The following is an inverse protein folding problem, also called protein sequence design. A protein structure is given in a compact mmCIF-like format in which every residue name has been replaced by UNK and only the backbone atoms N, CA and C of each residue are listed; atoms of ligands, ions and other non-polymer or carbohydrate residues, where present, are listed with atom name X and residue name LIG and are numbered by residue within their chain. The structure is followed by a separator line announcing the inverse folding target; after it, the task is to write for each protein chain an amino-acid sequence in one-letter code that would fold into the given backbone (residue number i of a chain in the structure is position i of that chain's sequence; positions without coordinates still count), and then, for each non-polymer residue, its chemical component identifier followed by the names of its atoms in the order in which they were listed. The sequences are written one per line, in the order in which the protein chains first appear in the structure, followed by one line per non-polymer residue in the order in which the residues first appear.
data_IF_947281715609
#
_entry.id   IF_947281715609
#
_cell.length_a   1.000
_cell.length_b   1.000
_cell.length_c   1.000
_cell.angle_alpha   90.00
_cell.angle_beta   90.00
_cell.angle_gamma   90.00
#
_symmetry.space_group_name_H-M   'P 1'
#
loop_
_entity.id
_entity.type
_entity.pdbx_description
1 polymer ?
#
# COMPACT_ATOMS: atom_id res chain seq x y z
N UNK A 1 6.59 38.34 -8.52
CA UNK A 1 8.34 38.74 -8.25
C UNK A 1 8.59 39.15 -6.70
N UNK A 2 8.11 39.37 -5.49
CA UNK A 2 8.49 39.01 -4.23
C UNK A 2 8.94 37.91 -3.86
N UNK A 3 7.97 36.60 -3.93
CA UNK A 3 8.24 35.66 -3.45
C UNK A 3 9.56 34.98 -4.45
N UNK A 4 9.27 35.14 -5.94
CA UNK A 4 11.09 34.80 -6.65
C UNK A 4 12.23 35.74 -6.13
N UNK A 5 12.31 36.54 -5.78
CA UNK A 5 13.48 37.52 -5.19
C UNK A 5 13.74 36.96 -3.74
N UNK A 6 12.70 36.67 -2.74
CA UNK A 6 13.02 35.54 -2.04
C UNK A 6 13.51 34.31 -2.01
N UNK A 7 12.90 33.45 -2.94
CA UNK A 7 13.60 32.34 -2.89
C UNK A 7 15.06 32.07 -3.82
N UNK A 8 15.04 33.06 -4.60
CA UNK A 8 16.42 33.31 -5.14
C UNK A 8 17.60 34.01 -4.06
N UNK A 9 16.97 34.91 -2.99
CA UNK A 9 18.01 35.02 -1.78
C UNK A 9 18.21 33.64 -1.34
N UNK A 10 16.98 33.06 -0.94
CA UNK A 10 17.72 31.80 -0.11
C UNK A 10 17.96 30.76 -0.60
N UNK A 11 18.12 30.79 -1.53
CA UNK A 11 18.85 29.74 -2.85
C UNK A 11 20.57 30.11 -3.12
N UNK A 12 20.93 31.48 -3.10
CA UNK A 12 22.00 32.43 -2.85
C UNK A 12 22.99 31.66 -1.82
N UNK A 13 21.67 31.82 -0.98
CA UNK A 13 22.48 32.02 1.12
C UNK A 13 22.40 30.43 1.37
N UNK A 14 22.12 29.22 0.63
CA UNK A 14 21.91 27.70 1.23
C UNK A 14 21.06 27.55 2.32
N UNK A 15 19.67 28.38 2.34
CA UNK A 15 18.79 28.65 2.68
C UNK A 15 17.65 27.78 2.44
N UNK A 16 17.46 27.44 1.16
CA UNK A 16 16.45 26.69 0.56
C UNK A 16 15.59 25.60 1.31
N UNK A 17 16.57 24.99 1.92
CA UNK A 17 15.74 24.00 3.01
C UNK A 17 15.95 24.41 4.27
N UNK A 18 15.04 24.91 4.81
CA UNK A 18 14.86 24.69 6.63
C UNK A 18 14.75 23.52 7.47
N UNK A 19 15.44 23.63 8.49
CA UNK A 19 15.48 22.77 9.78
C UNK A 19 14.13 22.33 9.73
N UNK A 20 12.94 22.73 9.95
CA UNK A 20 11.64 23.39 9.87
C UNK A 20 10.79 22.63 8.34
N UNK A 21 11.16 22.75 7.52
CA UNK A 21 10.68 22.03 6.44
C UNK A 21 10.98 20.81 6.23
N UNK A 22 10.07 19.95 6.01
CA UNK A 22 10.19 18.27 6.22
C UNK A 22 11.15 17.80 5.15
N UNK A 23 11.46 16.42 5.23
CA UNK A 23 12.22 15.84 4.34
C UNK A 23 11.34 15.81 2.92
N UNK A 24 12.10 16.49 1.67
CA UNK A 24 12.14 15.61 0.91
C UNK A 24 11.86 14.09 0.40
N UNK A 25 10.57 13.50 0.10
CA UNK A 25 10.67 11.80 -0.37
C UNK A 25 11.59 12.00 -1.53
N UNK A 26 12.22 10.65 -1.83
CA UNK A 26 13.12 10.36 -2.91
C UNK A 26 12.47 10.24 -4.09
N UNK A 27 12.59 11.37 -5.31
CA UNK A 27 12.33 10.86 -6.01
C UNK A 27 12.17 10.24 -7.28
N UNK A 28 10.99 9.66 -7.81
CA UNK A 28 10.88 8.35 -8.65
C UNK A 28 10.10 8.78 -9.87
N UNK A 29 10.82 8.70 -10.59
CA UNK A 29 10.99 9.73 -12.16
C UNK A 29 9.80 8.52 -13.22
N UNK A 30 8.76 9.17 -13.78
CA UNK A 30 7.53 8.24 -14.09
C UNK A 30 7.64 6.95 -15.13
N UNK A 31 9.30 7.43 -15.64
CA UNK A 31 10.05 6.28 -16.73
C UNK A 31 11.11 5.38 -15.58
N UNK A 32 10.62 5.49 -14.78
CA UNK A 32 11.57 4.08 -13.57
C UNK A 32 10.51 3.72 -12.26
N UNK A 33 8.99 4.50 -13.13
CA UNK A 33 7.69 3.95 -12.08
C UNK A 33 7.06 2.65 -12.50
N UNK A 34 7.62 1.32 -12.27
CA UNK A 34 7.16 0.20 -13.44
C UNK A 34 6.06 -0.45 -12.64
N UNK A 35 5.35 -0.23 -11.13
CA UNK A 35 4.19 -0.63 -10.41
C UNK A 35 4.16 0.54 -9.41
N UNK A 36 3.08 0.19 -8.97
CA UNK A 36 2.51 0.75 -7.51
C UNK A 36 2.39 -0.07 -6.23
N UNK A 37 2.74 0.46 -5.04
CA UNK A 37 1.85 -0.11 -4.00
C UNK A 37 1.36 0.34 -3.46
N UNK A 38 0.29 0.29 -2.94
CA UNK A 38 -1.05 1.21 -2.35
C UNK A 38 -0.89 0.56 -0.64
N UNK A 39 -1.15 1.65 -0.12
CA UNK A 39 -0.43 1.59 1.36
C UNK A 39 -0.86 2.84 2.31
N UNK A 40 -1.01 2.57 3.45
CA UNK A 40 -0.93 4.50 3.86
C UNK A 40 0.33 4.34 4.82
N UNK A 41 1.28 5.16 4.30
CA UNK A 41 2.72 5.52 4.91
C UNK A 41 2.61 5.41 6.39
N UNK A 42 1.77 6.46 6.83
CA UNK A 42 1.64 6.37 8.18
C UNK A 42 1.11 5.41 9.60
N UNK A 43 0.22 4.51 8.80
CA UNK A 43 -0.29 2.93 9.69
C UNK A 43 1.24 2.25 9.17
N UNK A 44 1.70 2.48 8.30
CA UNK A 44 3.10 0.94 7.90
C UNK A 44 4.22 1.96 8.89
N UNK A 45 4.09 3.42 8.99
CA UNK A 45 5.50 3.52 10.30
C UNK A 45 4.56 3.66 11.25
N UNK A 46 3.43 3.14 11.75
CA UNK A 46 2.89 2.61 12.90
C UNK A 46 3.61 1.05 13.38
N UNK A 47 3.27 0.38 12.52
CA UNK A 47 4.15 -1.20 12.50
C UNK A 47 5.43 -1.19 12.58
N UNK A 48 6.15 -0.25 12.30
CA UNK A 48 7.78 0.07 12.04
C UNK A 48 7.85 0.52 13.79
N UNK A 49 7.07 1.63 14.48
CA UNK A 49 7.77 1.94 15.44
C UNK A 49 7.21 0.55 16.36
N UNK A 50 5.96 0.37 16.45
CA UNK A 50 5.56 -0.67 17.44
C UNK A 50 6.73 -2.02 16.96
N UNK A 51 7.09 -2.34 16.01
CA UNK A 51 8.49 -3.86 15.81
C UNK A 51 9.39 -3.10 16.78
N UNK A 52 10.09 -1.80 16.86
CA UNK A 52 11.31 -1.34 17.40
C UNK A 52 11.32 -1.63 18.81
N UNK A 53 9.71 -1.22 19.62
CA UNK A 53 9.41 -1.51 20.81
C UNK A 53 9.61 -3.00 21.03
N UNK A 54 9.07 -3.66 20.37
CA UNK A 54 9.05 -5.29 20.51
C UNK A 54 10.26 -5.66 21.03
N UNK A 55 10.98 -5.59 19.85
CA UNK A 55 12.59 -5.79 19.57
C UNK A 55 13.44 -5.37 20.41
N UNK A 56 12.88 -4.60 21.30
CA UNK A 56 14.47 -3.65 21.53
C UNK A 56 15.22 -2.78 20.82
N UNK A 57 14.73 -2.28 19.87
CA UNK A 57 15.48 -1.05 18.77
C UNK A 57 15.82 -2.08 17.99
N UNK A 58 15.49 -3.48 16.99
CA UNK A 58 17.02 -3.98 16.42
C UNK A 58 16.35 -3.69 15.21
N UNK A 59 17.26 -3.84 14.47
CA UNK A 59 16.78 -4.27 12.90
C UNK A 59 16.31 -5.51 13.10
N UNK A 60 15.04 -5.51 11.80
CA UNK A 60 14.26 -6.59 11.82
C UNK A 60 13.43 -6.32 9.90
N UNK A 61 12.76 -7.51 9.97
CA UNK A 61 11.64 -7.78 9.14
C UNK A 61 10.46 -8.25 9.73
N UNK A 62 9.48 -7.77 8.98
CA UNK A 62 7.70 -8.53 9.54
C UNK A 62 7.16 -9.29 7.59
N UNK A 63 6.17 -9.78 7.73
CA UNK A 63 5.30 -9.91 6.61
C UNK A 63 3.99 -8.97 6.73
N UNK A 64 3.57 -8.86 5.34
CA UNK A 64 2.60 -7.77 5.18
C UNK A 64 1.51 -8.35 4.62
N UNK A 65 0.43 -8.52 4.34
CA UNK A 65 -0.39 -9.05 3.92
C UNK A 65 -0.62 -8.63 2.22
N UNK A 66 -0.09 -8.80 1.54
CA UNK A 66 -0.29 -8.75 -0.24
C UNK A 66 -1.30 -8.75 -1.29
N UNK A 67 -1.70 -7.96 -1.42
CA UNK A 67 -2.74 -8.61 -3.06
C UNK A 67 -2.51 -8.21 -4.29
N UNK A 68 -2.32 -8.97 -4.99
CA UNK A 68 -2.02 -8.62 -6.40
C UNK A 68 -3.37 -8.02 -7.29
N UNK A 69 -3.47 -6.42 -7.48
CA UNK A 69 -4.65 -6.17 -7.93
C UNK A 69 -5.01 -6.15 -9.39
N UNK A 70 -3.85 -5.84 -10.27
CA UNK A 70 -3.85 -6.07 -11.49
C UNK A 70 -2.44 -6.60 -11.61
N UNK A 71 -2.37 -7.58 -12.71
CA UNK A 71 -0.71 -7.95 -13.04
C UNK A 71 -1.37 -8.23 -14.47
N UNK A 72 -0.78 -6.68 -15.79
CA UNK A 72 -1.28 -7.55 -16.79
C UNK A 72 0.09 -8.29 -17.39
N UNK A 73 -0.70 -8.91 -18.60
CA UNK A 73 0.14 -9.86 -19.35
C UNK A 73 1.51 -9.53 -19.49
N UNK A 74 1.86 -7.63 -19.86
CA UNK A 74 3.12 -7.37 -19.95
C UNK A 74 3.05 -6.69 -19.21
N UNK A 75 4.77 -7.07 -18.64
CA UNK A 75 4.82 -6.26 -17.80
C UNK A 75 5.65 -4.78 -17.73
N UNK A 76 5.60 -3.99 -17.38
CA UNK A 76 6.21 -3.94 -15.77
C UNK A 76 4.83 -3.20 -15.34
N UNK A 77 3.39 -3.28 -14.97
CA UNK A 77 2.51 -3.09 -14.46
C UNK A 77 2.12 -3.83 -13.27
N UNK A 78 2.96 -3.90 -12.24
CA UNK A 78 2.40 -4.75 -10.85
C UNK A 78 1.94 -3.89 -10.33
N UNK A 79 0.46 -3.57 -9.71
CA UNK A 79 0.14 -2.94 -8.80
C UNK A 79 -0.67 -3.69 -7.43
N UNK A 80 -0.07 -3.58 -6.73
CA UNK A 80 -0.49 -4.41 -4.87
C UNK A 80 -1.32 -3.75 -3.66
N UNK A 81 -1.64 -4.59 -3.24
CA UNK A 81 -2.22 -3.46 -1.86
C UNK A 81 -1.84 -4.41 -1.26
N UNK A 82 -0.96 -3.59 0.29
CA UNK A 82 0.01 -3.80 1.03
C UNK A 82 -1.16 -3.26 2.34
N UNK A 83 -1.28 -4.63 3.38
CA UNK A 83 -2.14 -4.11 4.76
C UNK A 83 -1.37 -5.34 5.35
N UNK A 84 -1.07 -4.53 6.97
CA UNK A 84 -0.31 -4.58 8.43
C UNK A 84 -1.05 -6.24 8.62
N UNK A 85 -0.17 -6.97 9.06
CA UNK A 85 -0.41 -8.46 9.18
C UNK A 85 -1.46 -7.90 10.97
N UNK A 86 -2.54 -8.79 11.21
CA UNK A 86 -2.51 -8.61 13.04
C UNK A 86 -1.29 -9.25 13.94
N UNK A 87 -0.92 -8.67 14.76
CA UNK A 87 -0.25 -9.23 15.70
C UNK A 87 -0.26 -10.67 16.48
N UNK A 88 -1.54 -11.48 16.08
CA UNK A 88 -1.45 -12.58 16.31
C UNK A 88 -1.23 -13.58 14.89
N UNK A 89 -1.02 -12.96 13.75
CA UNK A 89 -0.66 -13.99 12.45
C UNK A 89 0.73 -13.88 12.34
N UNK A 90 1.53 -13.82 13.50
CA UNK A 90 2.85 -14.03 13.45
C UNK A 90 2.76 -15.48 13.10
N UNK A 91 2.19 -16.53 13.49
CA UNK A 91 2.44 -17.84 13.54
C UNK A 91 1.70 -18.27 11.84
N UNK A 92 2.93 -18.80 11.45
CA UNK A 92 3.04 -19.71 10.28
C UNK A 92 1.46 -20.14 9.79
N UNK A 93 0.64 -21.06 10.63
CA UNK A 93 -0.57 -21.17 10.34
C UNK A 93 -1.45 -20.43 10.36
N UNK A 94 -1.20 -19.30 11.15
CA UNK A 94 -2.26 -18.83 11.36
C UNK A 94 -2.57 -17.29 10.14
N UNK A 95 -1.07 -17.00 9.51
CA UNK A 95 -1.31 -16.24 8.25
C UNK A 95 -2.24 -17.01 6.91
N UNK A 96 -1.86 -18.75 6.87
CA UNK A 96 -2.55 -19.07 5.88
C UNK A 96 -4.11 -19.05 5.68
N UNK A 97 -4.43 -19.60 7.51
CA UNK A 97 -5.98 -19.32 7.71
C UNK A 97 -6.81 -18.20 7.30
N UNK A 98 -5.88 -16.90 7.52
CA UNK A 98 -6.34 -15.45 7.48
C UNK A 98 -6.20 -15.06 5.95
N UNK A 99 -5.26 -15.93 5.12
CA UNK A 99 -5.44 -15.74 3.43
C UNK A 99 -6.32 -16.50 3.07
N UNK A 100 -6.71 -17.48 3.40
CA UNK A 100 -7.70 -18.24 2.62
C UNK A 100 -9.08 -17.93 3.59
N UNK A 101 -9.08 -17.45 4.44
CA UNK A 101 -10.69 -16.87 5.24
C UNK A 101 -11.09 -15.83 4.12
N UNK A 102 -10.43 -14.79 3.50
CA UNK A 102 -10.96 -13.94 2.74
C UNK A 102 -11.31 -13.87 1.10
N UNK A 103 -11.02 -15.57 1.06
CA UNK A 103 -11.47 -15.96 -0.29
C UNK A 103 -10.85 -15.30 -1.75
N UNK A 104 -9.30 -14.67 -1.01
CA UNK A 104 -8.45 -14.03 -2.24
C UNK A 104 -8.09 -14.93 -2.96
N UNK A 105 -8.40 -15.28 -4.49
CA UNK A 105 -7.23 -16.38 -5.12
C UNK A 105 -5.84 -15.74 -5.85
N UNK A 106 -5.58 -14.34 -5.28
CA UNK A 106 -4.06 -13.92 -5.50
C UNK A 106 -3.87 -13.21 -4.15
N UNK A 107 -3.62 -13.77 -2.79
CA UNK A 107 -2.98 -13.51 -1.92
C UNK A 107 -1.67 -13.50 -1.62
N UNK A 108 -0.39 -12.67 -1.46
CA UNK A 108 0.64 -13.32 -0.97
C UNK A 108 1.43 -12.65 0.27
N UNK A 109 2.53 -12.58 0.28
CA UNK A 109 2.88 -11.88 1.32
C UNK A 109 4.26 -11.02 0.94
N UNK A 110 4.26 -9.61 1.23
CA UNK A 110 5.29 -8.57 1.17
C UNK A 110 5.94 -8.74 2.56
N UNK A 111 7.59 -8.34 2.25
CA UNK A 111 8.57 -8.01 3.11
C UNK A 111 8.60 -6.58 3.36
N UNK A 112 8.47 -6.20 4.84
CA UNK A 112 8.56 -5.50 5.35
C UNK A 112 10.06 -5.43 6.13
N UNK A 113 11.21 -4.21 5.93
CA UNK A 113 12.07 -4.28 6.37
C UNK A 113 12.47 -2.61 7.36
N UNK A 114 13.39 -2.82 7.92
CA UNK A 114 13.62 -1.39 8.90
C UNK A 114 15.08 -1.97 9.38
N UNK A 115 15.84 -0.91 9.85
CA UNK A 115 17.11 -0.75 10.57
C UNK A 115 17.10 -0.84 11.89
N UNK A 116 17.78 -0.76 12.52
CA UNK A 116 18.12 -0.40 14.12
C UNK A 116 17.68 0.67 13.98
N UNK A 117 16.47 1.23 15.07
CA UNK A 117 16.15 2.51 15.95
C UNK A 117 17.17 3.00 16.04
N UNK A 118 17.15 4.76 15.62
CA UNK A 118 18.09 5.70 15.64
C UNK A 118 19.12 5.79 14.58
N UNK A 119 18.96 4.61 13.59
CA UNK A 119 19.82 4.88 12.00
C UNK A 119 19.04 5.45 11.13
N UNK A 120 19.03 6.84 11.19
CA UNK A 120 19.27 7.79 10.10
C UNK A 120 19.90 7.93 9.17
N UNK A 121 19.53 8.51 8.15
CA UNK A 121 20.11 9.06 6.71
C UNK A 121 19.51 10.06 6.47
N UNK A 122 20.46 11.04 5.68
CA UNK A 122 19.79 12.24 5.07
C UNK A 122 20.06 12.20 3.82
N UNK A 123 20.89 10.95 3.35
CA UNK A 123 21.16 10.80 1.55
C UNK A 123 20.09 10.58 1.02
N UNK A 124 19.99 11.79 -0.13
CA UNK A 124 18.91 11.64 -1.43
C UNK A 124 19.51 10.46 -2.13
N UNK A 125 18.28 9.58 -2.68
CA UNK A 125 18.99 8.79 -3.67
C UNK A 125 18.71 9.04 -5.21
N UNK A 126 19.75 9.41 -5.89
CA UNK A 126 19.59 9.97 -6.89
C UNK A 126 19.48 9.03 -8.16
N UNK A 127 19.43 7.89 -7.89
CA UNK A 127 19.43 6.44 -8.33
C UNK A 127 19.06 5.31 -7.83
N UNK A 128 17.37 4.73 -7.74
CA UNK A 128 17.35 3.45 -7.36
C UNK A 128 17.94 2.22 -8.29
N UNK A 129 17.90 1.16 -7.54
CA UNK A 129 18.37 -0.30 -7.29
C UNK A 129 17.29 -0.79 -9.20
N UNK A 130 18.28 -1.47 -9.91
CA UNK A 130 17.75 -1.79 -11.79
C UNK A 130 17.76 -3.29 -10.85
N UNK A 131 19.09 -4.25 -10.06
CA UNK A 131 19.13 -5.60 -10.35
C UNK A 131 19.00 -5.84 -8.25
N UNK A 132 18.89 -7.05 -8.09
CA UNK A 132 18.69 -7.64 -7.18
C UNK A 132 19.91 -7.22 -6.25
N UNK A 133 21.36 -7.44 -7.16
CA UNK A 133 22.75 -6.53 -6.20
C UNK A 133 22.85 -5.82 -5.72
N UNK A 134 22.56 -4.61 -6.56
CA UNK A 134 22.19 -3.14 -6.26
C UNK A 134 21.37 -2.91 -5.03
N UNK A 135 20.28 -3.81 -5.54
CA UNK A 135 19.11 -3.50 -4.50
C UNK A 135 20.24 -3.98 -2.44
N UNK A 136 20.65 -5.17 -2.75
CA UNK A 136 20.95 -5.59 -1.51
C UNK A 136 22.65 -4.74 -0.83
N UNK A 137 23.50 -3.98 -2.01
CA UNK A 137 24.31 -3.00 -2.08
C UNK A 137 23.22 -1.70 -0.59
N UNK A 138 22.51 -1.22 -1.68
CA UNK A 138 21.64 -0.51 -0.67
C UNK A 138 21.09 -0.52 0.45
N UNK A 139 20.59 -2.04 0.94
CA UNK A 139 19.94 -2.16 2.56
C UNK A 139 21.17 -2.81 3.13
N UNK A 140 22.26 -2.89 2.59
CA UNK A 140 23.52 -2.93 3.14
C UNK A 140 24.40 -1.59 3.91
N UNK A 141 24.18 -0.44 3.07
CA UNK A 141 24.40 0.74 3.36
C UNK A 141 23.70 1.31 4.41
N UNK A 142 22.38 0.94 4.20
CA UNK A 142 21.40 1.69 5.26
C UNK A 142 20.85 0.38 6.33
N UNK A 143 21.77 -0.61 6.71
CA UNK A 143 21.67 -1.62 7.73
C UNK A 143 20.06 -2.57 7.75
N UNK A 144 19.94 -2.50 6.67
CA UNK A 144 18.45 -3.12 6.53
C UNK A 144 18.47 -5.08 5.76
N UNK A 145 18.16 -5.32 7.18
CA UNK A 145 18.31 -6.88 7.09
C UNK A 145 17.86 -7.58 5.33
N UNK A 146 17.70 -6.70 4.70
CA UNK A 146 16.93 -7.54 3.12
C UNK A 146 16.98 -8.86 2.69
N UNK A 147 18.30 -9.09 2.70
CA UNK A 147 18.79 -10.27 2.04
C UNK A 147 18.64 -11.63 2.88
N UNK A 148 18.70 -11.18 4.22
CA UNK A 148 18.02 -12.40 4.90
C UNK A 148 16.97 -12.42 4.55
N UNK A 149 15.94 -11.71 5.41
CA UNK A 149 14.36 -10.99 4.92
C UNK A 149 14.26 -12.28 3.88
N UNK A 150 14.89 -12.10 2.20
CA UNK A 150 13.65 -12.72 1.33
C UNK A 150 14.25 -14.18 1.09
N UNK A 151 15.59 -14.28 1.85
CA UNK A 151 15.99 -15.86 1.66
C UNK A 151 15.49 -16.55 2.96
N UNK A 152 14.55 -16.30 3.92
CA UNK A 152 13.65 -16.37 4.84
C UNK A 152 12.48 -16.52 4.02
N UNK A 153 11.77 -15.73 3.26
CA UNK A 153 10.38 -15.40 2.78
C UNK A 153 10.50 -17.12 1.39
N UNK A 154 11.33 -16.82 0.71
CA UNK A 154 12.02 -18.09 -0.22
C UNK A 154 11.68 -19.45 0.54
N UNK A 155 12.35 -19.51 1.59
CA UNK A 155 12.10 -21.10 2.33
C UNK A 155 11.10 -20.84 2.89
N UNK A 156 10.12 -20.14 3.19
CA UNK A 156 8.71 -20.46 3.77
C UNK A 156 8.12 -21.02 2.21
N UNK A 157 7.90 -20.17 1.49
CA UNK A 157 7.32 -20.19 0.33
C UNK A 157 7.21 -21.86 -0.15
N UNK A 158 8.69 -22.39 0.06
CA UNK A 158 8.68 -23.86 -0.54
C UNK A 158 8.27 -24.44 0.15
N UNK A 159 7.80 -24.78 1.42
CA UNK A 159 7.11 -26.09 2.61
C UNK A 159 5.48 -25.80 1.99
N UNK A 160 5.36 -25.34 1.03
CA UNK A 160 3.96 -25.24 0.16
C UNK A 160 2.80 -24.46 0.97
N UNK A 161 3.28 -23.70 1.81
CA UNK A 161 2.53 -22.50 2.82
C UNK A 161 1.93 -21.44 1.91
N UNK A 162 2.38 -21.22 0.39
CA UNK A 162 2.04 -19.68 -0.47
C UNK A 162 1.57 -19.82 -1.49
N UNK A 163 0.79 -19.21 -2.34
CA UNK A 163 0.47 -19.47 -3.38
C UNK A 163 1.52 -18.77 -4.12
N UNK A 164 2.35 -19.62 -5.30
CA UNK A 164 3.18 -19.11 -6.15
C UNK A 164 2.95 -18.19 -6.79
N UNK A 165 3.52 -16.72 -5.79
CA UNK A 165 3.19 -15.82 -6.65
C UNK A 165 4.36 -15.03 -7.99
N UNK A 166 4.58 -14.77 -9.02
CA UNK A 166 5.01 -13.95 -10.33
C UNK A 166 6.33 -12.83 -9.05
N UNK A 167 5.78 -12.42 -8.40
CA UNK A 167 6.67 -11.20 -7.26
C UNK A 167 7.32 -11.56 -6.22
N UNK A 168 8.37 -10.94 -5.11
CA UNK A 168 8.23 -10.74 -3.70
C UNK A 168 8.29 -9.26 -3.80
N UNK A 169 7.57 -8.64 -3.48
CA UNK A 169 7.55 -7.42 -2.90
C UNK A 169 7.54 -6.86 -1.65
N UNK A 170 8.38 -6.16 -1.46
CA UNK A 170 9.58 -5.57 -0.25
C UNK A 170 9.96 -3.82 -0.60
N UNK A 171 9.08 -3.92 0.91
CA UNK A 171 9.27 -2.54 1.62
C UNK A 171 10.10 -2.12 2.36
N UNK A 172 11.13 -1.10 2.33
CA UNK A 172 12.65 -1.04 2.69
C UNK A 172 11.67 0.70 3.50
N UNK A 173 11.66 0.31 4.70
CA UNK A 173 11.11 1.41 5.95
C UNK A 173 13.18 2.42 6.24
N UNK A 174 13.08 3.47 5.84
CA UNK A 174 14.20 4.74 5.57
C UNK A 174 13.87 5.44 6.67
N UNK A 175 14.46 5.31 8.01
CA UNK A 175 14.10 6.75 8.98
C UNK A 175 14.86 7.67 8.24
N UNK A 176 14.74 9.02 8.46
CA UNK A 176 14.62 10.06 7.90
C UNK A 176 15.04 11.32 9.10
N UNK A 177 16.06 12.32 9.20
CA UNK A 177 16.26 13.30 9.88
C UNK A 177 15.02 13.87 10.66
N UNK A 178 14.32 14.14 9.63
CA UNK A 178 13.03 15.36 9.64
C UNK A 178 11.60 14.66 9.58
N UNK A 179 10.53 14.86 9.55
CA UNK A 179 9.22 14.34 9.28
C UNK A 179 8.82 14.79 7.40
N UNK A 180 8.97 13.33 6.96
CA UNK A 180 8.44 13.54 5.67
C UNK A 180 7.74 14.95 5.21
N UNK A 181 7.31 15.37 4.07
CA UNK A 181 7.13 16.26 3.82
C UNK A 181 5.65 15.64 3.33
N UNK A 182 4.12 16.39 4.27
CA UNK A 182 2.88 16.21 4.42
C UNK A 182 2.46 14.86 5.35
N UNK A 183 3.29 14.50 5.62
CA UNK A 183 3.02 13.01 6.97
C UNK A 183 4.00 13.81 8.21
N UNK A 184 2.86 13.02 9.49
CA UNK A 184 3.21 13.10 10.31
C UNK A 184 4.60 12.18 11.07
N UNK A 185 5.10 11.67 10.26
CA UNK A 185 6.20 10.61 10.16
C UNK A 185 7.31 10.65 9.79
N UNK A 186 9.00 10.26 10.14
CA UNK A 186 10.19 10.27 9.64
C UNK A 186 10.43 9.44 8.97
N UNK A 187 9.85 8.21 8.63
CA UNK A 187 10.12 6.99 7.97
C UNK A 187 9.78 7.17 6.25
N UNK A 188 10.35 7.20 5.53
CA UNK A 188 10.30 7.29 4.44
C UNK A 188 10.50 5.81 3.54
N UNK A 189 9.15 5.35 2.64
CA UNK A 189 9.60 3.66 1.99
C UNK A 189 9.64 3.97 0.75
N UNK A 190 10.62 3.04 0.54
CA UNK A 190 10.47 2.38 -0.79
C UNK A 190 10.32 1.23 -1.44
N UNK A 191 9.46 0.79 -2.27
CA UNK A 191 8.83 0.12 -2.49
C UNK A 191 9.41 -0.95 -3.75
N UNK A 192 9.98 -2.23 -3.79
CA UNK A 192 10.30 -2.87 -4.78
C UNK A 192 9.57 -4.24 -5.23
N UNK A 193 9.58 -4.38 -6.16
CA UNK A 193 8.79 -6.13 -6.34
C UNK A 193 10.02 -6.69 -6.89
N UNK A 194 10.46 -8.00 -7.02
CA UNK A 194 11.25 -8.94 -7.47
C UNK A 194 10.14 -9.76 -8.01
N UNK A 195 11.08 -10.14 -9.67
CA UNK A 195 10.22 -11.61 -10.16
C UNK A 195 10.92 -12.81 -9.40
N UNK A 196 10.04 -13.89 -9.19
CA UNK A 196 10.47 -15.15 -9.13
C UNK A 196 10.13 -16.30 -9.77
N UNK A 197 10.61 -15.91 -11.13
CA UNK A 197 10.29 -16.84 -11.99
C UNK A 197 11.15 -18.32 -11.41
N UNK A 198 11.30 -19.09 -12.43
CA UNK A 198 12.03 -20.34 -12.16
C UNK A 198 13.54 -20.28 -12.68
N UNK A 199 13.40 -19.43 -13.75
CA UNK A 199 14.59 -18.97 -14.31
C UNK A 199 15.57 -18.12 -13.38
N UNK A 200 14.67 -17.35 -12.62
CA UNK A 200 15.43 -16.65 -11.90
C UNK A 200 15.94 -16.89 -10.05
N UNK A 201 15.69 -18.47 -9.85
CA UNK A 201 15.87 -19.03 -8.85
C UNK A 201 16.96 -20.03 -9.27
N UNK A 202 17.81 -19.84 -8.39
CA UNK A 202 19.24 -20.85 -8.12
C UNK A 202 18.58 -22.01 -8.06
N UNK A 203 19.29 -23.32 -8.34
CA UNK A 203 19.31 -24.45 -7.76
C UNK A 203 19.74 -24.64 -6.15
N UNK A 204 20.10 -23.41 -5.55
CA UNK A 204 20.37 -23.58 -4.03
C UNK A 204 19.08 -22.36 -3.24
N UNK A 205 18.19 -22.22 -4.22
CA UNK A 205 16.80 -21.71 -3.46
C UNK A 205 17.37 -20.17 -3.69
N UNK A 206 18.21 -19.53 -4.45
CA UNK A 206 18.20 -18.19 -3.97
C UNK A 206 18.20 -17.25 -5.31
N UNK A 207 17.51 -16.52 -5.55
CA UNK A 207 17.72 -15.44 -6.26
C UNK A 207 18.92 -15.09 -7.25
N UNK A 208 18.80 -14.69 -8.19
CA UNK A 208 20.43 -14.49 -9.25
C UNK A 208 20.47 -13.15 -8.82
N UNK A 209 22.00 -12.76 -9.01
CA UNK A 209 22.22 -11.30 -8.74
C UNK A 209 21.49 -10.50 -9.87
N UNK A 210 21.51 -10.84 -10.63
CA UNK A 210 21.69 -10.05 -12.32
C UNK A 210 19.60 -9.64 -12.09
N UNK A 211 19.31 -10.44 -11.37
CA UNK A 211 17.54 -10.38 -11.16
C UNK A 211 16.62 -8.73 -11.39
N UNK A 212 16.02 -8.86 -12.30
CA UNK A 212 15.47 -6.54 -12.24
C UNK A 212 15.10 -6.58 -11.11
N UNK A 213 14.96 -5.51 -10.63
CA UNK A 213 14.15 -5.04 -9.46
C UNK A 213 13.27 -3.87 -9.70
N UNK A 214 12.21 -4.01 -9.93
CA UNK A 214 11.15 -2.69 -10.28
C UNK A 214 10.76 -2.12 -9.05
N UNK A 215 10.78 -0.87 -9.61
CA UNK A 215 10.24 0.44 -8.36
C UNK A 215 8.87 0.34 -8.50
N UNK A 216 8.55 0.44 -7.51
CA UNK A 216 6.84 0.63 -6.81
C UNK A 216 6.53 2.39 -6.42
N UNK A 217 6.13 3.01 -7.05
CA UNK A 217 5.68 4.35 -6.81
C UNK A 217 4.62 3.81 -5.49
N UNK A 218 4.55 4.72 -4.46
CA UNK A 218 3.65 4.70 -3.33
C UNK A 218 2.17 5.50 -3.75
N UNK A 219 0.86 4.52 -3.75
CA UNK A 219 -0.63 5.60 -3.33
C UNK A 219 -1.42 5.56 -2.55
N UNK A 220 -1.59 6.37 -2.22
CA UNK A 220 -2.55 6.11 -0.56
C UNK A 220 -3.85 5.25 -0.91
N UNK A 221 -4.72 4.48 -0.43
CA UNK A 221 -5.54 3.98 -0.44
C UNK A 221 -6.30 4.29 0.01
N UNK A 222 -7.98 4.79 -0.71
CA UNK A 222 -8.72 5.34 -0.97
C UNK A 222 -9.92 5.12 0.64
N UNK A 223 -9.77 5.74 1.26
CA UNK A 223 -10.80 6.14 2.83
C UNK A 223 -11.84 6.94 2.84
N UNK A 224 -12.72 7.10 3.77
CA UNK A 224 -13.98 8.20 3.55
C UNK A 224 -13.16 9.35 3.85
N UNK A 225 -12.10 8.87 5.00
CA UNK A 225 -11.56 10.82 5.06
C UNK A 225 -11.03 10.92 4.19
N UNK A 226 -10.34 10.45 3.29
CA UNK A 226 -9.28 11.11 2.08
C UNK A 226 -10.35 11.41 1.17
N UNK A 227 -12.06 10.81 0.84
CA UNK A 227 -12.76 10.82 -0.10
C UNK A 227 -13.50 12.45 0.77
N UNK A 228 -13.50 12.52 1.65
CA UNK A 228 -14.38 13.85 2.60
C UNK A 228 -12.94 14.72 2.25
N UNK A 229 -12.42 14.68 2.29
CA UNK A 229 -11.05 15.79 2.47
C UNK A 229 -11.26 16.15 0.40
N UNK A 230 -10.94 15.29 -0.23
CA UNK A 230 -10.48 15.58 -1.87
C UNK A 230 -12.19 15.96 -2.15
N UNK A 231 -13.33 15.45 -1.54
CA UNK A 231 -14.80 16.69 -2.36
C UNK A 231 -14.99 17.60 -1.26
N UNK A 232 -13.97 18.24 -0.61
CA UNK A 232 -14.36 19.46 0.28
C UNK A 232 -15.72 19.04 1.25
N UNK A 233 -15.67 18.27 1.94
CA UNK A 233 -16.86 18.14 2.68
C UNK A 233 -16.19 17.88 4.29
N UNK A 234 -16.90 18.63 5.29
CA UNK A 234 -16.24 18.82 6.20
C UNK A 234 -16.17 17.46 6.95
N UNK A 235 -14.73 17.08 7.53
CA UNK A 235 -14.14 16.02 7.49
C UNK A 235 -15.31 16.37 9.10
N UNK A 236 -16.21 15.08 9.91
CA UNK A 236 -16.38 15.10 11.14
C UNK A 236 -18.28 15.86 11.24
N UNK A 237 -19.10 15.68 10.10
CA UNK A 237 -20.28 15.52 10.15
C UNK A 237 -20.34 13.77 10.80
N UNK A 238 -20.84 13.65 11.50
CA UNK A 238 -21.38 12.00 12.17
C UNK A 238 -22.58 12.24 12.16
N UNK A 239 -23.23 12.94 10.96
CA UNK A 239 -24.36 13.05 10.56
C UNK A 239 -25.07 11.42 9.87
N UNK A 240 -25.28 10.75 11.10
CA UNK A 240 -26.08 9.27 10.24
C UNK A 240 -26.62 9.85 8.94
N UNK A 241 -26.79 8.92 7.78
CA UNK A 241 -27.45 9.66 6.66
C UNK A 241 -28.52 8.49 6.51
N UNK A 242 -29.77 8.49 6.31
CA UNK A 242 -30.71 7.49 5.87
C UNK A 242 -30.83 7.25 4.57
N UNK A 243 -31.12 6.48 3.85
CA UNK A 243 -31.36 6.47 2.73
C UNK A 243 -32.52 5.60 2.12
N UNK A 244 -33.75 5.43 2.09
CA UNK A 244 -34.86 4.95 1.88
C UNK A 244 -34.99 4.85 0.08
N UNK A 245 -35.18 3.29 -0.64
CA UNK A 245 -35.05 3.23 -1.77
C UNK A 245 -33.83 3.01 -2.29
N UNK A 246 -33.48 2.34 -2.63
CA UNK A 246 -31.99 2.04 -3.36
C UNK A 246 -32.09 1.86 -4.97
N UNK A 247 -33.47 1.87 -5.59
CA UNK A 247 -33.56 2.10 -6.65
C UNK A 247 -32.61 2.93 -7.93
N UNK A 248 -33.28 3.13 -9.47
CA UNK A 248 -32.43 3.97 -10.11
C UNK A 248 -31.72 5.33 -9.45
N UNK A 249 -32.57 5.73 -8.87
CA UNK A 249 -32.14 7.29 -8.61
C UNK A 249 -31.04 6.85 -6.94
N UNK A 250 -31.93 6.36 -5.75
CA UNK A 250 -31.46 6.01 -4.64
C UNK A 250 -29.81 5.65 -4.79
N UNK A 251 -29.95 4.38 -5.19
CA UNK A 251 -28.06 3.40 -5.59
C UNK A 251 -27.42 4.61 -6.37
N UNK A 252 -27.66 5.42 -7.36
CA UNK A 252 -26.29 6.54 -7.61
C UNK A 252 -26.38 7.27 -6.53
N UNK A 253 -27.49 7.54 -5.80
CA UNK A 253 -26.96 9.02 -4.74
C UNK A 253 -26.23 7.91 -3.95
N UNK A 254 -26.67 6.79 -3.29
CA UNK A 254 -25.99 6.35 -2.44
C UNK A 254 -24.23 6.25 -2.39
N UNK A 255 -23.77 5.56 -4.20
CA UNK A 255 -22.91 5.70 -4.39
C UNK A 255 -21.77 7.19 -4.73
N UNK A 256 -22.44 8.02 -4.93
CA UNK A 256 -21.67 9.66 -4.87
C UNK A 256 -21.64 9.99 -3.39
N UNK A 257 -22.67 9.39 -2.45
CA UNK A 257 -22.55 9.90 -1.16
C UNK A 257 -21.65 9.54 -0.72
N UNK A 258 -21.43 7.82 -0.72
CA UNK A 258 -19.81 7.55 -0.49
C UNK A 258 -18.88 8.14 -0.93
N UNK A 259 -18.79 8.56 -2.52
CA UNK A 259 -17.26 9.15 -3.33
C UNK A 259 -17.63 10.10 -2.60
N UNK A 260 -18.16 10.68 -1.77
CA UNK A 260 -18.14 12.24 -1.20
C UNK A 260 -17.15 11.95 0.07
N UNK A 261 -17.26 11.20 0.83
CA UNK A 261 -16.92 10.59 2.00
C UNK A 261 -17.53 10.15 3.25
N UNK A 262 -19.22 10.17 2.74
CA UNK A 262 -20.03 9.93 3.89
C UNK A 262 -20.19 8.40 3.88
N UNK A 263 -19.55 7.82 5.34
CA UNK A 263 -19.31 6.67 5.37
C UNK A 263 -20.31 6.33 6.02
N UNK A 264 -21.43 6.91 6.95
CA UNK A 264 -22.35 6.63 7.86
C UNK A 264 -23.77 6.12 7.04
N UNK A 265 -24.04 5.82 5.77
CA UNK A 265 -25.23 5.23 5.27
C UNK A 265 -25.83 4.44 6.09
N UNK A 266 -27.16 4.81 6.12
CA UNK A 266 -28.00 3.36 6.65
C UNK A 266 -29.53 3.35 5.10
N UNK A 267 -28.93 2.49 4.95
CA UNK A 267 -29.37 1.57 3.29
C UNK A 267 -30.77 1.17 3.26
N UNK A 268 -32.19 1.27 2.93
CA UNK A 268 -33.21 0.61 3.34
C UNK A 268 -33.85 0.43 2.06
N UNK A 269 -34.15 -1.02 1.61
CA UNK A 269 -35.61 -1.03 0.22
C UNK A 269 -35.25 -2.78 0.81
N UNK A 270 -36.57 -3.27 -0.09
CA UNK A 270 -37.42 -4.22 0.61
C UNK A 270 -37.16 -5.12 -1.32
N UNK A 271 -36.58 -4.34 -2.09
CA UNK A 271 -36.88 -5.42 -3.29
C UNK A 271 -35.36 -5.98 -3.45
N UNK A 272 -35.66 -6.85 -4.75
CA UNK A 272 -34.40 -7.63 -5.12
C UNK A 272 -34.19 -6.87 -6.83
N UNK A 273 -32.69 -7.14 -6.94
CA UNK A 273 -32.04 -6.26 -8.43
C UNK A 273 -32.72 -7.41 -9.05
N UNK A 274 -33.48 -6.82 -10.17
CA UNK A 274 -33.87 -8.02 -11.68
C UNK A 274 -33.17 -7.44 -12.46
N UNK A 275 -32.97 -8.26 -13.35
CA UNK A 275 -31.67 -8.10 -14.84
C UNK A 275 -32.33 -6.71 -15.55
N UNK A 276 -33.61 -6.32 -15.51
CA UNK A 276 -34.30 -5.53 -16.26
C UNK A 276 -34.16 -3.36 -14.93
N UNK A 277 -33.88 -4.20 -14.17
CA UNK A 277 -33.53 -2.93 -13.69
C UNK A 277 -31.75 -2.28 -13.98
N UNK A 278 -31.19 -3.16 -14.27
CA UNK A 278 -29.66 -2.74 -14.54
C UNK A 278 -29.72 -1.62 -15.65
N UNK A 279 -30.07 -1.57 -16.49
CA UNK A 279 -30.22 -0.07 -17.75
C UNK A 279 -30.63 1.13 -16.56
N UNK A 280 -30.89 1.04 -15.63
CA UNK A 280 -30.93 2.46 -14.70
C UNK A 280 -30.64 2.23 -13.87
N UNK A 281 -30.18 1.23 -12.87
CA UNK A 281 -29.38 1.01 -11.65
C UNK A 281 -28.06 1.62 -11.71
N UNK A 282 -27.51 1.77 -10.01
CA UNK A 282 -25.95 1.79 -10.06
C UNK A 282 -25.47 0.91 -10.23
N UNK A 283 -26.03 -0.47 -9.43
CA UNK A 283 -25.21 -1.86 -9.15
C UNK A 283 -25.26 -2.53 -10.69
N UNK A 284 -23.77 -3.25 -10.89
CA UNK A 284 -24.41 -3.83 -12.10
C UNK A 284 -24.43 -5.37 -12.22
N UNK A 285 -24.51 -6.27 -12.59
CA UNK A 285 -24.53 -7.70 -12.62
C UNK A 285 -24.20 -9.03 -11.88
N UNK A 286 -23.09 -8.25 -10.70
CA UNK A 286 -22.88 -9.03 -9.79
C UNK A 286 -24.00 -8.95 -8.61
N UNK A 287 -24.76 -7.50 -8.59
CA UNK A 287 -25.90 -7.62 -7.86
C UNK A 287 -27.17 -7.99 -7.98
N UNK A 288 -27.13 -8.81 -9.26
CA UNK A 288 -28.86 -9.24 -9.79
C UNK A 288 -29.08 -10.80 -8.59
N UNK A 289 -30.26 -10.67 -8.27
CA UNK A 289 -30.47 -11.58 -7.34
C UNK A 289 -30.54 -11.46 -5.65
N UNK A 290 -29.53 -10.34 -5.54
CA UNK A 290 -29.47 -9.90 -4.12
C UNK A 290 -30.79 -8.52 -3.89
N UNK A 291 -30.76 -8.46 -2.82
CA UNK A 291 -31.64 -7.39 -1.64
C UNK A 291 -30.86 -6.36 -2.18
N UNK A 292 -31.54 -4.94 -2.78
CA UNK A 292 -31.23 -3.43 -3.44
C UNK A 292 -30.18 -2.84 -2.62
N UNK A 293 -30.91 -2.80 -1.12
CA UNK A 293 -29.82 -2.24 -0.20
C UNK A 293 -28.66 -3.05 0.37
N UNK A 294 -28.48 -4.10 0.48
CA UNK A 294 -27.35 -5.41 0.53
C UNK A 294 -26.60 -4.55 -0.59
N UNK A 295 -26.99 -5.42 -1.20
CA UNK A 295 -26.01 -4.84 -2.82
C UNK A 295 -25.28 -3.96 -3.20
N UNK A 296 -26.27 -2.48 -2.50
CA UNK A 296 -25.06 -0.89 -2.42
C UNK A 296 -24.34 -1.00 -0.93
N UNK A 297 -24.60 -1.62 -0.31
CA UNK A 297 -23.76 -1.38 0.74
C UNK A 297 -22.79 -2.34 0.41
N UNK A 298 -22.76 -3.58 0.08
CA UNK A 298 -21.89 -4.08 -0.17
C UNK A 298 -20.37 -3.65 -1.40
N UNK A 299 -20.98 -2.81 -2.79
CA UNK A 299 -20.32 -1.85 -3.02
C UNK A 299 -19.83 -0.76 -2.71
N UNK A 300 -20.47 -0.13 -1.83
CA UNK A 300 -19.87 0.65 -1.01
C UNK A 300 -18.73 0.24 -0.06
N UNK A 301 -19.20 -0.49 0.69
CA UNK A 301 -17.54 -1.35 1.86
C UNK A 301 -16.65 -1.47 0.98
N UNK A 302 -16.71 -2.09 -0.31
CA UNK A 302 -15.95 -2.81 -0.90
C UNK A 302 -14.86 -1.01 -1.49
N UNK A 303 -15.72 0.21 -2.10
CA UNK A 303 -14.90 1.03 -2.28
C UNK A 303 -13.45 1.36 -1.03
N UNK A 304 -13.98 1.22 -0.16
CA UNK A 304 -13.41 1.54 0.91
C UNK A 304 -12.23 0.54 1.93
N UNK A 305 -12.49 -0.46 1.31
CA UNK A 305 -11.57 -1.67 1.86
C UNK A 305 -10.12 -1.62 2.27
N UNK A 306 -9.83 -1.15 3.19
CA UNK A 306 -8.52 -1.55 3.55
C UNK A 306 -7.93 -2.65 3.35
#
# INVERSE_FOLDING_TARGET
VVRVLGWLRDAASDRLIRPEDGFEPTLILPEREEGLAVYDPEQMACVVDQQWKYRSNKSGSTHLSCQFLNAADKAPSVLVGLTPLPRQAIKQEQVEVELRSKNQHSGSLALLVWPQYGRETDEHFGKLPATLDSLFDLAERLDLPLKRAIYQHLNWRQRGTLIPVPFITAVLAIPRPQNMIGSNSSIEFLNFALPTTDERITSTRQLKPDTPVFVLGNRLPINADMASRLSRTESGSCSQTLLVGCGALGSKLGLHLARAGLANLTLVDNDTLSPHNLIRHGLLTSGVGKNKAEGLAHEIQAMFRD
#
